data_IF_744010489913
#
_entry.id   IF_744010489913
#
_cell.length_a   1.000
_cell.length_b   1.000
_cell.length_c   1.000
_cell.angle_alpha   90.00
_cell.angle_beta   90.00
_cell.angle_gamma   90.00
#
_symmetry.space_group_name_H-M   'P 1'
#
loop_
_entity.id
_entity.type
_entity.pdbx_description
1 polymer ?
#
# COMPACT_ATOMS: atom_id res chain seq x y z
N UNK A 1 30.72 -24.26 -19.68
CA UNK A 1 29.92 -23.53 -19.00
C UNK A 1 29.81 -23.57 -17.58
N UNK A 2 30.19 -22.52 -16.92
CA UNK A 2 30.66 -21.86 -15.53
C UNK A 2 28.98 -22.35 -14.61
N UNK A 3 29.21 -22.76 -13.64
CA UNK A 3 28.04 -22.75 -12.59
C UNK A 3 27.70 -21.34 -12.85
N UNK A 4 28.44 -20.45 -12.72
CA UNK A 4 27.63 -19.22 -12.53
C UNK A 4 26.49 -18.87 -13.61
N UNK A 5 27.32 -19.50 -14.92
CA UNK A 5 26.26 -19.28 -16.15
C UNK A 5 24.85 -19.82 -15.84
N UNK A 6 25.09 -21.63 -15.43
CA UNK A 6 23.69 -22.03 -15.15
C UNK A 6 23.09 -21.01 -14.12
N UNK A 7 23.43 -20.72 -13.73
CA UNK A 7 22.58 -19.64 -12.34
C UNK A 7 21.83 -18.79 -12.88
N UNK A 8 22.54 -17.97 -13.69
CA UNK A 8 21.96 -16.75 -14.68
C UNK A 8 21.15 -16.92 -15.86
N UNK A 9 21.30 -18.18 -16.61
CA UNK A 9 20.38 -18.69 -17.27
C UNK A 9 19.39 -19.29 -16.67
N UNK A 10 18.87 -19.85 -15.70
CA UNK A 10 17.73 -19.92 -14.71
C UNK A 10 17.09 -18.86 -14.46
N UNK A 11 17.50 -17.83 -14.00
CA UNK A 11 17.00 -16.36 -14.00
C UNK A 11 16.43 -16.06 -14.90
N UNK A 12 17.19 -15.99 -15.81
CA UNK A 12 16.75 -15.25 -17.28
C UNK A 12 15.44 -16.26 -17.60
N UNK A 13 15.58 -17.55 -17.86
CA UNK A 13 14.37 -17.95 -18.40
C UNK A 13 13.20 -18.49 -17.38
N UNK A 14 13.04 -17.78 -15.82
CA UNK A 14 12.02 -17.57 -15.20
C UNK A 14 11.21 -16.47 -15.47
N UNK A 15 12.68 -15.04 -15.41
CA UNK A 15 11.91 -13.86 -15.86
C UNK A 15 10.81 -13.60 -17.27
N UNK A 16 11.72 -14.46 -18.32
CA UNK A 16 11.00 -14.61 -19.58
C UNK A 16 9.81 -15.17 -19.16
N UNK A 17 10.37 -16.49 -18.51
CA UNK A 17 8.62 -16.51 -18.49
C UNK A 17 7.17 -15.93 -17.55
N UNK A 18 7.65 -15.46 -16.83
CA UNK A 18 6.73 -14.05 -15.51
C UNK A 18 6.59 -13.26 -16.79
N UNK A 19 7.33 -12.68 -17.39
CA UNK A 19 6.84 -11.94 -18.70
C UNK A 19 5.46 -12.30 -19.81
N UNK A 20 6.22 -14.07 -19.51
CA UNK A 20 5.08 -14.21 -20.54
C UNK A 20 3.66 -14.87 -20.03
N UNK A 21 3.96 -15.03 -18.87
CA UNK A 21 2.56 -15.35 -17.76
C UNK A 21 2.07 -13.90 -17.49
N UNK A 22 2.48 -12.41 -17.86
CA UNK A 22 1.79 -11.18 -17.63
C UNK A 22 1.08 -10.68 -18.35
N UNK A 23 1.51 -11.32 -19.89
CA UNK A 23 0.71 -11.09 -21.43
C UNK A 23 0.80 -9.84 -21.51
N UNK A 24 -0.07 -9.63 -22.28
CA UNK A 24 -0.78 -7.57 -22.57
C UNK A 24 -1.09 -7.04 -20.81
N UNK A 25 -1.56 -7.85 -20.13
CA UNK A 25 -1.96 -7.28 -18.87
C UNK A 25 -0.52 -6.53 -18.60
N UNK A 26 -1.25 -4.75 -18.22
CA UNK A 26 -0.89 -4.13 -17.74
C UNK A 26 -1.12 -3.77 -16.06
N UNK A 27 -0.13 -3.22 -15.50
CA UNK A 27 -0.72 -2.72 -14.01
C UNK A 27 -2.06 -1.71 -14.27
N UNK A 28 -3.02 -2.09 -13.67
CA UNK A 28 -4.60 -1.12 -13.37
C UNK A 28 -3.56 0.51 -13.64
N UNK A 29 -2.32 0.74 -13.00
CA UNK A 29 -2.05 2.40 -13.13
C UNK A 29 -1.42 2.82 -14.73
N UNK A 30 -0.91 1.45 -15.06
CA UNK A 30 -0.75 1.90 -16.61
C UNK A 30 -1.28 1.04 -17.77
N UNK A 31 -2.51 0.12 -17.47
CA UNK A 31 -3.61 0.20 -18.20
C UNK A 31 -4.17 1.26 -19.12
N UNK A 32 -3.25 1.57 -20.11
CA UNK A 32 -4.22 2.62 -20.77
C UNK A 32 -5.65 2.60 -21.57
N UNK A 33 -6.44 1.49 -20.83
CA UNK A 33 -7.97 1.26 -20.81
C UNK A 33 -8.42 1.50 -19.53
N UNK A 34 -7.90 1.99 -18.48
CA UNK A 34 -8.14 2.84 -17.18
C UNK A 34 -7.83 4.12 -17.38
N UNK A 35 -8.68 5.29 -16.88
CA UNK A 35 -9.04 6.55 -17.10
C UNK A 35 -7.69 7.18 -16.70
N UNK A 36 -7.05 6.87 -15.63
CA UNK A 36 -6.21 7.14 -14.51
C UNK A 36 -4.75 6.54 -14.96
N UNK A 37 -4.54 5.48 -16.17
CA UNK A 37 -3.41 4.91 -16.47
C UNK A 37 -3.11 5.86 -17.63
N UNK A 38 -4.05 6.21 -18.64
CA UNK A 38 -3.26 7.20 -19.40
C UNK A 38 -2.68 8.46 -18.93
N UNK A 39 -3.71 9.04 -18.18
CA UNK A 39 -3.30 10.58 -16.98
C UNK A 39 -1.86 10.51 -17.26
N UNK A 40 -1.47 9.30 -15.96
CA UNK A 40 -0.54 8.98 -15.22
C UNK A 40 0.49 8.81 -16.35
N UNK A 41 0.40 8.19 -17.74
CA UNK A 41 1.44 8.32 -18.51
C UNK A 41 1.93 9.55 -19.09
N UNK A 42 0.83 10.28 -19.24
CA UNK A 42 0.94 12.04 -19.84
C UNK A 42 2.16 12.71 -19.03
N UNK A 43 1.05 12.68 -18.16
CA UNK A 43 1.89 13.21 -16.32
C UNK A 43 3.08 12.94 -16.34
N UNK A 44 4.06 11.71 -16.35
CA UNK A 44 5.05 11.01 -16.54
C UNK A 44 6.12 11.60 -17.01
N UNK A 45 5.13 11.82 -18.41
CA UNK A 45 6.13 12.58 -19.49
C UNK A 45 6.14 13.91 -19.62
N UNK A 46 5.41 14.78 -18.69
CA UNK A 46 5.55 16.31 -18.93
C UNK A 46 6.14 16.53 -17.51
N UNK A 47 7.46 17.19 -17.18
CA UNK A 47 7.92 17.28 -16.06
C UNK A 47 6.79 18.69 -15.37
N UNK A 48 6.61 19.51 -16.57
CA UNK A 48 5.75 20.51 -16.22
C UNK A 48 4.41 20.41 -15.54
N UNK A 49 3.87 19.72 -15.80
CA UNK A 49 2.26 18.92 -15.84
C UNK A 49 2.40 18.31 -14.48
N UNK A 50 3.73 17.55 -14.36
CA UNK A 50 3.80 16.35 -12.89
C UNK A 50 4.14 16.81 -11.55
N UNK A 51 4.89 18.38 -12.17
CA UNK A 51 5.43 18.57 -10.63
C UNK A 51 4.09 19.27 -9.60
N UNK A 52 3.36 20.01 -11.10
CA UNK A 52 2.35 21.01 -9.88
C UNK A 52 1.08 20.26 -9.82
N UNK A 53 0.91 18.85 -10.38
CA UNK A 53 -0.24 17.98 -10.30
C UNK A 53 0.34 17.41 -8.96
N UNK A 54 1.84 16.82 -8.64
CA UNK A 54 2.15 15.95 -7.27
C UNK A 54 2.03 16.86 -6.47
N UNK A 55 2.25 18.56 -6.47
CA UNK A 55 1.93 19.37 -5.29
C UNK A 55 0.55 19.92 -4.73
N UNK A 56 -0.03 19.55 -5.90
CA UNK A 56 -1.75 19.93 -6.01
C UNK A 56 -2.32 18.76 -5.07
N UNK A 57 -2.12 17.88 -5.54
CA UNK A 57 -2.92 16.65 -4.29
C UNK A 57 -2.23 17.06 -3.45
N UNK A 58 -0.87 17.03 -2.80
CA UNK A 58 -0.03 16.73 -1.32
C UNK A 58 -1.04 18.00 -0.65
N UNK A 59 -1.14 19.43 -1.34
CA UNK A 59 -2.06 20.62 -0.19
C UNK A 59 -3.07 20.00 -0.15
N UNK A 60 -4.20 19.33 -0.92
CA UNK A 60 -5.34 19.12 -1.63
C UNK A 60 -5.91 19.05 0.31
N UNK A 61 -5.60 18.03 0.95
CA UNK A 61 -6.20 17.65 2.17
C UNK A 61 -6.21 19.08 3.37
N UNK A 62 -5.44 19.98 3.04
CA UNK A 62 -4.76 20.90 4.13
C UNK A 62 -6.30 22.35 3.75
N UNK A 63 -6.98 22.01 2.14
CA UNK A 63 -8.16 23.14 1.59
C UNK A 63 -9.43 22.91 2.03
N UNK A 64 -9.52 23.63 3.12
CA UNK A 64 -10.79 23.72 3.55
C UNK A 64 -12.04 23.88 3.07
N UNK A 65 -12.05 24.61 1.96
CA UNK A 65 -13.32 25.19 1.34
C UNK A 65 -13.11 25.18 -0.22
N UNK A 66 -14.48 25.05 -1.08
CA UNK A 66 -14.40 24.76 -2.14
C UNK A 66 -13.31 26.14 -3.29
N UNK A 67 -13.66 27.14 -2.52
CA UNK A 67 -13.00 28.14 -3.02
C UNK A 67 -11.57 28.24 -2.85
N UNK A 68 -11.08 27.86 -1.89
CA UNK A 68 -9.63 27.38 -1.77
C UNK A 68 -9.13 26.65 -2.94
N UNK A 69 -10.11 25.17 -3.01
CA UNK A 69 -9.59 24.39 -4.19
C UNK A 69 -9.35 24.99 -5.48
N UNK A 70 -10.50 25.33 -5.96
CA UNK A 70 -10.62 25.98 -7.03
C UNK A 70 -9.20 26.98 -7.55
N UNK A 71 -9.27 27.87 -6.56
CA UNK A 71 -7.81 28.72 -6.36
C UNK A 71 -6.77 28.19 -6.73
N UNK A 72 -6.06 27.23 -6.10
CA UNK A 72 -5.02 26.84 -6.07
C UNK A 72 -5.70 25.60 -7.26
N UNK A 73 -6.14 25.21 -7.58
CA UNK A 73 -5.98 24.43 -8.93
C UNK A 73 -5.74 25.12 -10.21
N UNK A 74 -5.98 26.57 -9.86
CA UNK A 74 -5.83 27.80 -11.12
C UNK A 74 -4.58 27.98 -10.61
N UNK A 75 -4.08 28.18 -9.86
CA UNK A 75 -2.46 28.48 -9.49
C UNK A 75 -1.34 27.44 -9.80
N UNK A 76 -1.80 26.10 -9.33
CA UNK A 76 -0.87 24.83 -9.96
C UNK A 76 -1.05 25.07 -11.49
N UNK A 77 -2.03 25.06 -12.09
CA UNK A 77 -2.56 24.78 -13.75
C UNK A 77 -2.40 25.69 -14.34
N UNK A 78 -2.81 27.07 -14.34
CA UNK A 78 -2.90 28.24 -14.82
C UNK A 78 -1.77 29.07 -15.24
N UNK A 79 -0.30 29.01 -15.16
CA UNK A 79 0.75 29.40 -15.50
C UNK A 79 0.75 29.27 -16.94
N UNK A 80 1.75 30.14 -17.45
CA UNK A 80 1.69 30.54 -19.02
C UNK A 80 3.01 29.30 -19.45
N UNK A 81 2.53 28.51 -19.94
CA UNK A 81 3.24 27.38 -20.30
C UNK A 81 2.94 25.70 -20.44
N UNK A 82 1.95 25.48 -19.33
CA UNK A 82 1.74 24.01 -19.58
C UNK A 82 0.18 23.80 -20.19
N UNK A 83 -0.05 23.14 -21.65
CA UNK A 83 -1.48 22.92 -21.69
C UNK A 83 -2.00 22.03 -21.19
N UNK A 84 -2.81 22.44 -20.06
CA UNK A 84 -3.99 21.83 -19.71
C UNK A 84 -4.20 20.08 -20.57
N UNK A 85 -4.48 19.38 -20.38
CA UNK A 85 -5.13 17.79 -20.85
C UNK A 85 -6.18 18.97 -21.43
N UNK A 86 -6.86 18.67 -22.40
CA UNK A 86 -7.82 19.22 -23.07
C UNK A 86 -9.01 19.06 -22.48
N UNK A 87 -9.25 17.75 -21.59
CA UNK A 87 -10.52 17.32 -20.76
C UNK A 87 -10.42 18.44 -19.37
N UNK A 88 -9.20 18.84 -18.87
CA UNK A 88 -9.54 19.54 -17.61
C UNK A 88 -10.15 20.94 -18.18
N UNK A 89 -9.06 21.51 -19.11
CA UNK A 89 -10.11 23.17 -19.96
C UNK A 89 -10.86 22.84 -20.39
N UNK A 90 -11.78 21.39 -20.94
CA UNK A 90 -13.08 21.65 -21.59
C UNK A 90 -14.33 21.46 -20.13
N UNK A 91 -13.94 20.76 -19.22
CA UNK A 91 -14.41 20.60 -17.93
C UNK A 91 -14.21 21.91 -16.89
N UNK A 92 -13.18 22.57 -16.93
CA UNK A 92 -13.01 23.59 -16.57
C UNK A 92 -13.80 24.67 -17.73
N UNK A 93 -14.12 24.99 -18.76
CA UNK A 93 -14.74 25.69 -19.40
C UNK A 93 -16.05 25.72 -19.60
N UNK A 94 -16.53 24.23 -19.53
CA UNK A 94 -17.89 23.77 -19.29
C UNK A 94 -18.47 24.15 -17.63
N UNK A 95 -17.69 24.17 -16.82
CA UNK A 95 -18.16 24.44 -14.86
C UNK A 95 -18.27 25.96 -15.45
N UNK A 96 -17.42 26.70 -16.15
CA UNK A 96 -17.28 28.45 -16.55
C UNK A 96 -18.69 28.57 -17.38
N UNK A 97 -18.93 28.06 -18.22
CA UNK A 97 -20.23 27.88 -19.34
C UNK A 97 -21.72 27.44 -18.75
N UNK A 98 -21.84 27.13 -17.52
CA UNK A 98 -23.59 26.89 -17.19
C UNK A 98 -24.05 27.80 -16.71
N UNK A 99 -23.93 29.31 -17.67
CA UNK A 99 -24.61 30.30 -17.58
C UNK A 99 -24.60 30.89 -19.21
N UNK A 100 -26.50 31.03 -19.43
CA UNK A 100 -26.21 31.19 -21.04
C UNK A 100 -25.89 32.49 -21.05
N UNK A 101 -25.47 32.05 -22.94
CA UNK A 101 -25.02 33.22 -23.74
C UNK A 101 -24.84 34.86 -23.28
N UNK A 102 -23.33 35.26 -23.89
CA UNK A 102 -23.75 35.95 -25.02
C UNK A 102 -21.91 36.09 -25.41
N UNK A 103 -22.55 35.89 -26.90
CA UNK A 103 -20.90 36.44 -27.56
C UNK A 103 -20.07 37.85 -27.22
N UNK A 104 -19.17 37.85 -26.99
CA UNK A 104 -17.89 38.84 -27.23
C UNK A 104 -16.47 38.26 -27.68
N UNK A 105 -15.65 38.91 -28.64
CA UNK A 105 -14.38 38.95 -28.58
C UNK A 105 -13.69 39.04 -27.80
N UNK A 106 -12.41 38.73 -27.63
CA UNK A 106 -11.01 39.70 -26.95
C UNK A 106 -10.60 39.20 -25.53
N UNK A 107 -9.71 38.74 -25.76
CA UNK A 107 -8.82 38.58 -24.77
C UNK A 107 -8.96 39.01 -23.32
N UNK A 108 -9.08 38.37 -22.36
CA UNK A 108 -8.71 37.63 -20.99
C UNK A 108 -8.64 36.82 -20.46
N UNK A 109 -8.00 35.52 -20.31
CA UNK A 109 -7.24 34.92 -19.66
C UNK A 109 -7.56 35.16 -18.13
N UNK A 110 -8.60 34.68 -17.43
CA UNK A 110 -8.78 35.22 -16.38
C UNK A 110 -9.83 34.99 -15.23
N UNK A 111 -11.02 34.88 -15.67
CA UNK A 111 -12.06 35.51 -14.69
C UNK A 111 -13.50 34.23 -14.71
N UNK A 112 -13.10 33.17 -15.25
CA UNK A 112 -14.73 32.38 -15.39
C UNK A 112 -14.72 31.39 -14.04
N UNK A 113 -13.60 31.56 -13.07
CA UNK A 113 -14.04 30.90 -11.72
C UNK A 113 -14.38 31.39 -11.00
N UNK A 114 -14.87 32.47 -10.81
CA UNK A 114 -15.40 33.61 -9.89
C UNK A 114 -16.61 33.31 -9.10
N UNK A 115 -17.32 32.35 -10.27
CA UNK A 115 -18.44 32.72 -10.00
C UNK A 115 -18.33 31.27 -8.62
N UNK A 116 -19.04 31.18 -7.48
CA UNK A 116 -19.45 30.41 -6.37
C UNK A 116 -19.78 29.20 -6.58
N UNK A 117 -20.78 28.76 -8.01
CA UNK A 117 -21.19 27.66 -8.18
C UNK A 117 -19.87 27.11 -9.21
N UNK A 118 -19.28 27.50 -10.26
CA UNK A 118 -18.37 26.96 -10.78
C UNK A 118 -17.17 26.11 -9.69
N UNK A 119 -16.45 27.08 -8.60
CA UNK A 119 -16.04 26.87 -7.76
C UNK A 119 -16.35 25.72 -6.85
N UNK A 120 -17.49 25.19 -6.67
CA UNK A 120 -17.78 24.43 -5.92
C UNK A 120 -18.20 22.77 -7.32
N UNK A 121 -17.88 23.49 -8.32
CA UNK A 121 -18.22 21.80 -9.04
C UNK A 121 -16.54 21.86 -9.38
N UNK A 122 -16.29 22.60 -9.45
CA UNK A 122 -14.48 21.64 -9.60
C UNK A 122 -14.21 21.11 -8.61
N UNK A 123 -14.14 21.81 -7.30
CA UNK A 123 -13.94 21.32 -6.21
C UNK A 123 -14.60 19.92 -5.86
N UNK A 124 -15.94 19.44 -6.19
CA UNK A 124 -16.03 18.13 -6.08
C UNK A 124 -15.68 17.14 -6.98
N UNK A 125 -15.30 17.56 -8.19
CA UNK A 125 -14.78 16.82 -9.22
C UNK A 125 -13.20 16.48 -8.94
N UNK A 126 -12.44 17.55 -8.09
CA UNK A 126 -11.33 17.32 -7.82
C UNK A 126 -11.03 16.36 -6.33
N UNK A 127 -11.55 16.40 -5.63
CA UNK A 127 -12.27 15.52 -4.55
C UNK A 127 -12.49 14.62 -4.73
N UNK A 128 -13.74 14.21 -5.68
CA UNK A 128 -14.00 13.07 -5.50
C UNK A 128 -13.02 12.26 -6.78
N UNK A 129 -12.28 12.62 -7.60
CA UNK A 129 -11.11 11.81 -8.49
C UNK A 129 -9.71 11.58 -7.65
N UNK A 130 -9.52 12.70 -6.58
CA UNK A 130 -8.22 12.08 -5.70
C UNK A 130 -9.15 11.25 -4.97
N UNK A 131 -10.07 11.33 -4.30
CA UNK A 131 -10.63 10.11 -3.27
C UNK A 131 -10.69 8.60 -3.95
N UNK A 132 -11.14 8.60 -5.20
CA UNK A 132 -10.92 7.63 -6.00
C UNK A 132 -9.76 7.02 -6.36
N UNK A 133 -8.68 7.44 -6.55
CA UNK A 133 -7.65 7.19 -6.69
C UNK A 133 -6.72 6.89 -5.41
N UNK A 134 -7.01 7.12 -4.02
CA UNK A 134 -6.46 6.90 -3.19
C UNK A 134 -6.90 5.35 -2.69
N UNK A 135 -8.30 5.01 -2.65
CA UNK A 135 -9.31 3.92 -2.81
C UNK A 135 -8.16 2.97 -3.49
N UNK A 136 -7.60 2.81 -4.65
CA UNK A 136 -6.65 1.99 -4.70
C UNK A 136 -5.37 1.71 -4.01
N UNK A 137 -4.96 2.17 -3.33
CA UNK A 137 -3.57 2.50 -2.67
C UNK A 137 -4.32 1.79 -0.66
N UNK A 138 -5.08 2.11 -0.46
CA UNK A 138 -5.73 2.21 0.89
C UNK A 138 -6.76 1.54 1.28
N UNK A 139 -6.03 0.62 1.99
CA UNK A 139 -7.54 -0.87 2.29
C UNK A 139 -8.86 0.18 2.68
N UNK A 140 -9.00 0.58 4.04
CA UNK A 140 -10.05 1.33 4.61
C UNK A 140 -9.87 2.20 5.33
N UNK A 141 -10.42 3.43 5.43
CA UNK A 141 -10.33 4.56 6.76
C UNK A 141 -10.02 4.04 8.43
N UNK A 142 -11.21 3.15 8.69
CA UNK A 142 -10.80 1.79 9.90
C UNK A 142 -10.52 0.61 9.35
N UNK A 143 -10.23 -0.03 10.41
CA UNK A 143 -9.73 -1.51 10.84
C UNK A 143 -11.07 -2.47 10.69
N UNK A 144 -12.34 -1.75 10.89
CA UNK A 144 -13.77 -2.65 10.39
C UNK A 144 -13.92 -2.33 8.70
N UNK A 145 -13.35 -1.27 8.30
CA UNK A 145 -13.72 -0.85 6.64
C UNK A 145 -12.92 -1.87 5.79
N UNK A 146 -11.62 -1.82 6.45
CA UNK A 146 -10.32 -2.41 5.92
C UNK A 146 -10.63 -4.11 5.41
N UNK A 147 -11.43 -5.00 6.51
CA UNK A 147 -11.34 -6.19 5.87
C UNK A 147 -12.42 -6.52 4.93
N UNK A 148 -13.01 -5.88 4.39
CA UNK A 148 -13.59 -6.46 2.86
C UNK A 148 -12.76 -6.70 1.69
N UNK A 149 -11.44 -5.43 1.69
CA UNK A 149 -10.37 -5.21 1.29
C UNK A 149 -9.36 -6.86 1.24
N UNK A 150 -8.90 -6.53 2.70
CA UNK A 150 -7.97 -7.82 3.14
C UNK A 150 -8.77 -9.19 2.97
N UNK A 151 -10.39 -9.52 2.64
CA UNK A 151 -10.79 -10.75 2.74
C UNK A 151 -10.79 -10.95 0.86
N UNK A 152 -11.06 -9.86 0.27
CA UNK A 152 -10.83 -10.11 -1.25
C UNK A 152 -9.59 -10.12 -1.75
N UNK A 153 -8.31 -9.66 -1.04
CA UNK A 153 -7.07 -10.37 -1.29
C UNK A 153 -6.74 -11.78 -0.98
N UNK A 154 -7.28 -12.06 0.45
CA UNK A 154 -7.43 -13.39 0.87
C UNK A 154 -8.36 -14.22 0.02
N UNK A 155 -9.29 -14.11 -0.86
CA UNK A 155 -9.82 -14.99 -1.75
C UNK A 155 -9.26 -15.12 -2.66
N UNK A 156 -8.42 -14.12 -3.38
CA UNK A 156 -7.36 -14.14 -4.58
C UNK A 156 -6.33 -14.59 -4.46
N UNK A 157 -5.78 -15.45 -2.92
CA UNK A 157 -4.93 -16.43 -2.86
C UNK A 157 -3.74 -15.47 -2.17
N UNK A 158 -3.93 -14.36 -2.14
CA UNK A 158 -2.89 -13.36 -1.06
C UNK A 158 -2.45 -13.52 0.11
N UNK A 159 -1.36 -12.98 0.60
CA UNK A 159 -1.31 -12.26 2.22
C UNK A 159 -1.60 -11.12 1.64
N UNK A 160 -1.39 -10.01 3.17
CA UNK A 160 -1.31 -8.90 3.33
C UNK A 160 -0.02 -8.22 4.93
N UNK A 161 0.12 -7.44 5.08
CA UNK A 161 0.70 -6.80 5.90
C UNK A 161 0.11 -5.37 6.01
N UNK A 162 -0.67 -5.09 7.27
CA UNK A 162 -1.76 -3.67 7.45
C UNK A 162 -0.23 -2.72 7.99
N UNK A 163 -0.15 -1.59 7.14
CA UNK A 163 0.08 -0.49 7.26
C UNK A 163 -0.59 0.49 8.18
N UNK A 164 -0.86 1.49 9.18
CA UNK A 164 -1.60 2.45 9.85
C UNK A 164 -0.99 3.83 9.12
N UNK A 165 -1.46 4.39 8.19
CA UNK A 165 -1.29 5.69 7.38
C UNK A 165 -0.92 6.38 7.79
N UNK A 166 0.23 7.26 8.06
CA UNK A 166 0.63 8.84 8.38
C UNK A 166 2.25 9.23 8.50
N UNK A 167 2.23 10.38 8.85
CA UNK A 167 3.21 11.00 9.10
C UNK A 167 4.11 11.05 10.79
N UNK A 168 5.31 11.28 10.58
CA UNK A 168 6.11 11.19 11.24
C UNK A 168 5.15 12.56 13.00
N UNK A 169 5.54 11.61 14.21
CA UNK A 169 4.37 12.37 15.43
C UNK A 169 5.37 13.29 15.11
N UNK A 170 5.03 14.54 15.96
CA UNK A 170 5.56 15.64 16.23
C UNK A 170 5.22 16.12 17.77
N UNK A 171 4.61 15.34 18.33
CA UNK A 171 4.26 15.58 19.81
C UNK A 171 3.84 13.83 20.76
N UNK A 172 4.40 13.42 21.83
CA UNK A 172 4.16 13.03 22.60
C UNK A 172 2.59 12.32 22.49
N UNK A 173 1.58 13.02 22.88
CA UNK A 173 0.31 12.64 22.48
C UNK A 173 0.04 12.17 21.21
N UNK A 174 0.39 12.43 20.23
CA UNK A 174 0.16 11.78 18.53
C UNK A 174 0.91 10.35 18.99
N UNK A 175 2.32 10.63 19.40
CA UNK A 175 3.24 8.99 19.44
C UNK A 175 2.13 7.95 20.44
N UNK A 176 1.42 8.57 20.95
CA UNK A 176 0.37 7.56 22.52
C UNK A 176 -0.82 7.00 21.50
N UNK A 177 -1.53 8.39 20.59
CA UNK A 177 -2.49 7.87 19.58
C UNK A 177 -2.39 6.95 18.61
N UNK A 178 -1.20 7.20 17.85
CA UNK A 178 -0.47 5.92 16.89
C UNK A 178 -0.49 4.65 17.88
N UNK A 179 0.11 4.45 19.25
CA UNK A 179 0.20 3.15 19.90
C UNK A 179 -0.53 2.74 19.97
N UNK A 180 -2.22 3.31 20.13
CA UNK A 180 -3.26 3.22 20.43
C UNK A 180 -3.92 2.79 19.13
N UNK A 181 -3.82 3.19 18.52
CA UNK A 181 -4.44 2.76 16.70
C UNK A 181 -4.08 1.62 16.53
N UNK A 182 -2.40 1.39 16.85
CA UNK A 182 -2.22 -0.27 16.56
C UNK A 182 -2.54 -1.23 17.34
N UNK A 183 -2.74 -0.68 18.73
CA UNK A 183 -3.45 -1.53 19.48
C UNK A 183 -4.93 -1.83 19.00
N UNK A 184 -5.19 -0.71 18.71
CA UNK A 184 -7.18 -1.25 18.37
C UNK A 184 -7.17 -2.47 16.93
N UNK A 185 -5.64 -1.70 16.10
CA UNK A 185 -5.87 -2.92 15.17
C UNK A 185 -5.79 -3.83 15.08
N UNK A 186 -4.52 -4.12 15.85
CA UNK A 186 -4.26 -5.50 16.52
C UNK A 186 -5.51 -6.38 16.64
N UNK A 187 -6.24 -5.86 17.68
CA UNK A 187 -7.41 -6.20 18.66
C UNK A 187 -8.08 -6.65 17.86
N UNK A 188 -8.70 -5.54 16.77
CA UNK A 188 -9.55 -5.63 15.80
C UNK A 188 -9.40 -7.32 14.66
N UNK A 189 -8.53 -6.87 13.98
CA UNK A 189 -7.62 -7.96 13.09
C UNK A 189 -7.85 -9.03 13.71
N UNK A 190 -7.47 -9.32 15.30
CA UNK A 190 -6.70 -10.24 15.46
C UNK A 190 -8.32 -11.64 15.83
N UNK A 191 -9.31 -10.66 16.47
CA UNK A 191 -10.36 -11.48 16.31
C UNK A 191 -11.70 -11.73 15.03
N UNK A 192 -11.68 -10.76 13.98
CA UNK A 192 -12.50 -11.02 12.50
C UNK A 192 -11.37 -11.66 11.80
N UNK A 193 -10.11 -12.37 12.07
CA UNK A 193 -9.54 -13.12 11.14
C UNK A 193 -9.08 -14.22 11.69
N UNK A 194 -9.40 -14.73 12.98
CA UNK A 194 -9.50 -16.04 13.56
C UNK A 194 -9.79 -16.60 12.96
N UNK A 195 -11.23 -16.78 12.28
CA UNK A 195 -12.11 -17.94 12.02
C UNK A 195 -11.71 -18.23 10.29
N UNK A 196 -10.85 -17.23 10.16
CA UNK A 196 -10.89 -17.29 8.44
C UNK A 196 -9.97 -18.38 8.24
N UNK A 197 -10.80 -18.56 7.30
CA UNK A 197 -10.43 -20.30 6.57
C UNK A 197 -8.66 -20.25 5.98
N UNK A 198 -7.79 -21.10 6.44
CA UNK A 198 -6.64 -21.71 5.74
C UNK A 198 -6.90 -21.54 4.37
N UNK A 199 -6.14 -20.61 3.91
CA UNK A 199 -5.51 -20.88 2.68
C UNK A 199 -4.38 -21.48 1.69
N UNK A 200 -3.33 -21.60 2.33
CA UNK A 200 -2.46 -22.21 2.15
C UNK A 200 -1.50 -23.07 3.48
N UNK A 201 -1.77 -23.93 4.11
CA UNK A 201 -0.99 -24.17 5.43
C UNK A 201 0.63 -24.05 5.21
N UNK A 202 1.32 -24.35 4.36
CA UNK A 202 2.39 -24.33 4.08
C UNK A 202 2.92 -22.63 4.27
N UNK A 203 2.20 -21.85 3.34
CA UNK A 203 2.35 -20.38 3.60
C UNK A 203 2.00 -19.75 4.78
N UNK A 204 0.46 -20.04 5.55
CA UNK A 204 0.45 -19.30 6.77
C UNK A 204 1.49 -20.17 7.94
N UNK A 205 2.30 -20.92 7.67
CA UNK A 205 3.21 -21.56 8.58
C UNK A 205 4.56 -20.61 8.57
N UNK A 206 4.64 -19.96 7.34
CA UNK A 206 5.54 -18.81 7.01
C UNK A 206 5.17 -17.49 7.34
N UNK A 207 3.96 -17.50 7.08
CA UNK A 207 3.85 -15.70 6.99
C UNK A 207 1.87 -16.18 8.01
N UNK A 208 2.08 -15.73 9.05
CA UNK A 208 0.69 -15.20 9.86
C UNK A 208 -0.03 -14.63 9.11
N UNK A 209 -1.80 -14.81 9.82
CA UNK A 209 -2.85 -14.00 9.02
C UNK A 209 -2.88 -12.30 9.97
N UNK A 210 -2.63 -12.51 10.46
CA UNK A 210 -2.09 -11.05 11.48
C UNK A 210 -0.72 -10.88 11.25
N UNK A 211 -0.84 -9.73 10.08
CA UNK A 211 0.51 -9.39 10.15
C UNK A 211 0.46 -7.33 10.12
N UNK A 212 1.15 -6.98 10.35
CA UNK A 212 1.44 -5.43 11.35
C UNK A 212 2.43 -4.37 10.76
N UNK A 213 2.72 -3.86 9.70
CA UNK A 213 3.67 -3.12 9.46
C UNK A 213 3.58 -2.07 10.33
N UNK A 214 5.12 -1.48 11.08
CA UNK A 214 5.32 -0.54 12.21
C UNK A 214 5.98 0.78 11.85
N UNK A 215 5.93 1.70 11.30
CA UNK A 215 7.01 3.02 11.14
C UNK A 215 7.48 3.37 12.75
N UNK A 216 8.64 3.49 12.77
CA UNK A 216 8.99 4.03 14.11
C UNK A 216 9.11 5.61 14.68
N UNK A 217 9.07 6.36 13.40
CA UNK A 217 9.02 7.91 13.67
C UNK A 217 7.64 7.86 13.80
N UNK A 218 6.40 6.86 14.00
CA UNK A 218 5.38 7.36 14.71
C UNK A 218 5.31 7.20 15.83
N UNK A 219 5.60 6.46 16.68
CA UNK A 219 6.20 5.97 18.31
C UNK A 219 6.77 6.65 18.76
N UNK A 220 7.59 8.07 18.82
CA UNK A 220 8.13 8.95 19.24
C UNK A 220 8.52 10.25 18.81
N UNK A 221 7.89 11.22 18.48
CA UNK A 221 7.84 12.46 18.47
C UNK A 221 9.28 13.11 18.29
N UNK A 222 10.66 13.03 19.38
CA UNK A 222 11.83 13.39 19.36
C UNK A 222 12.51 12.14 18.71
N UNK A 223 12.12 11.12 18.08
CA UNK A 223 13.23 10.67 17.27
C UNK A 223 14.68 11.05 16.42
N UNK A 224 15.89 11.08 16.43
CA UNK A 224 16.61 11.44 15.78
C UNK A 224 18.03 10.85 16.23
N UNK A 225 18.67 11.08 15.54
CA UNK A 225 20.76 10.44 15.38
C UNK A 225 20.82 11.02 16.54
N UNK A 226 21.12 12.66 16.99
CA UNK A 226 21.33 13.23 17.79
C UNK A 226 21.21 12.86 19.04
N UNK A 227 19.99 12.21 19.53
CA UNK A 227 19.83 11.45 20.83
C UNK A 227 19.63 10.32 20.23
N UNK A 228 20.39 9.27 19.84
CA UNK A 228 20.15 8.09 19.74
C UNK A 228 19.65 7.00 20.96
N UNK A 229 19.99 7.08 22.05
CA UNK A 229 20.01 5.89 23.10
C UNK A 229 17.97 6.52 23.78
N UNK A 230 18.14 7.90 23.35
CA UNK A 230 16.89 8.56 23.86
C UNK A 230 15.41 8.08 22.87
N UNK A 231 16.07 7.94 21.80
CA UNK A 231 15.08 7.82 20.36
C UNK A 231 14.74 6.32 20.65
N UNK A 232 15.95 5.43 20.91
CA UNK A 232 15.65 3.83 21.26
C UNK A 232 14.43 3.67 22.18
N UNK A 233 14.98 4.15 23.64
CA UNK A 233 14.11 4.11 24.74
C UNK A 233 12.66 4.47 24.68
N UNK A 234 12.15 6.01 24.05
CA UNK A 234 10.91 6.38 23.86
C UNK A 234 10.50 5.52 22.30
N UNK A 235 11.13 5.32 21.37
CA UNK A 235 10.20 3.87 20.59
C UNK A 235 10.01 3.12 21.16
N UNK A 236 10.64 2.58 21.89
CA UNK A 236 10.87 1.50 22.69
C UNK A 236 9.46 1.07 23.78
N UNK A 237 9.19 2.42 24.39
CA UNK A 237 8.55 2.14 25.29
C UNK A 237 6.49 2.30 24.85
N UNK A 238 6.55 2.39 23.29
CA UNK A 238 5.17 2.34 22.90
C UNK A 238 5.67 1.37 22.04
N UNK A 239 6.19 0.41 21.49
CA UNK A 239 6.32 -0.50 20.57
C UNK A 239 5.99 -1.31 21.53
N UNK A 240 6.26 -2.34 22.58
CA UNK A 240 6.47 -3.14 23.26
C UNK A 240 5.08 -3.94 23.27
N UNK A 241 3.98 -2.69 23.82
CA UNK A 241 2.76 -2.79 23.86
C UNK A 241 2.31 -3.54 22.68
N UNK A 242 2.25 -2.96 21.54
CA UNK A 242 2.06 -3.38 20.04
C UNK A 242 2.10 -4.35 19.92
N UNK A 243 3.37 -5.25 20.27
CA UNK A 243 4.71 -6.75 20.05
C UNK A 243 3.85 -7.52 20.86
N UNK A 244 3.93 -7.34 21.91
CA UNK A 244 3.44 -8.02 23.22
C UNK A 244 1.66 -8.60 22.65
N UNK A 245 0.75 -7.29 21.95
CA UNK A 245 -0.73 -7.64 21.39
C UNK A 245 -0.56 -8.84 20.37
N UNK A 246 0.40 -8.53 19.50
CA UNK A 246 0.50 -9.16 18.14
C UNK A 246 0.97 -10.70 18.66
N UNK A 247 1.84 -10.55 19.62
CA UNK A 247 2.36 -12.30 20.05
C UNK A 247 1.68 -12.97 20.44
N UNK A 248 0.56 -12.25 21.57
CA UNK A 248 -0.42 -12.89 22.08
C UNK A 248 -1.73 -13.36 21.41
N UNK A 249 -1.52 -12.57 19.86
CA UNK A 249 -2.85 -13.21 18.90
C UNK A 249 -1.74 -14.00 17.50
N UNK A 250 -0.90 -14.70 18.12
CA UNK A 250 0.41 -15.72 16.70
C UNK A 250 0.43 -14.66 15.48
N UNK A 251 0.62 -12.93 15.77
CA UNK A 251 0.72 -12.29 14.39
C UNK A 251 2.55 -12.62 14.21
N UNK A 252 2.39 -11.45 13.41
CA UNK A 252 3.61 -10.75 12.85
C UNK A 252 3.86 -9.77 13.28
N UNK A 253 5.02 -8.95 13.00
CA UNK A 253 5.50 -7.50 13.01
C UNK A 253 6.34 -6.85 12.42
N UNK A 254 6.03 -6.63 11.09
CA UNK A 254 7.44 -5.31 10.42
C UNK A 254 7.71 -4.58 11.09
N UNK A 255 9.22 -4.20 10.95
CA UNK A 255 9.89 -2.74 11.87
C UNK A 255 9.75 -2.02 9.80
N UNK A 256 9.28 -1.58 9.85
CA UNK A 256 9.61 -0.66 8.69
C UNK A 256 11.11 0.26 8.79
N UNK A 257 11.60 0.16 7.53
CA UNK A 257 13.27 1.11 7.27
C UNK A 257 12.65 2.26 6.77
N UNK A 258 13.06 3.23 7.24
CA UNK A 258 12.56 4.94 7.25
C UNK A 258 13.86 5.73 6.13
N UNK A 259 13.76 6.61 6.48
CA UNK A 259 15.12 7.76 6.10
C UNK A 259 16.11 7.32 6.79
N UNK A 260 17.33 7.03 5.81
CA UNK A 260 18.73 6.79 6.21
C UNK A 260 19.13 7.07 8.02
N UNK A 261 18.64 8.53 8.17
CA UNK A 261 19.25 9.11 9.25
C UNK A 261 18.43 8.46 10.57
N UNK A 262 17.69 7.25 10.50
CA UNK A 262 16.85 6.53 11.31
C UNK A 262 17.09 5.07 11.09
N UNK A 263 18.14 4.79 10.38
CA UNK A 263 18.80 3.41 10.13
C UNK A 263 19.18 2.52 11.51
N UNK A 264 19.90 3.46 11.99
CA UNK A 264 20.77 2.65 13.12
C UNK A 264 19.74 2.90 14.19
N UNK A 265 19.33 3.36 14.62
CA UNK A 265 17.89 3.96 15.30
C UNK A 265 17.00 2.20 15.17
N UNK A 266 16.92 2.28 13.88
CA UNK A 266 15.73 1.16 13.40
C UNK A 266 16.49 -0.06 14.26
N UNK A 267 17.81 -0.19 13.34
CA UNK A 267 18.20 -1.98 13.91
C UNK A 267 18.59 -1.79 15.40
N UNK A 268 19.06 -0.78 16.67
CA UNK A 268 19.32 -1.46 17.80
C UNK A 268 18.16 -0.92 18.24
N UNK A 269 16.50 -0.67 17.55
CA UNK A 269 15.10 -0.77 18.44
C UNK A 269 15.04 -2.70 18.01
N UNK A 270 14.71 -2.97 16.88
CA UNK A 270 14.69 -4.45 16.66
C UNK A 270 15.94 -5.21 17.65
N UNK A 271 17.10 -5.58 17.59
CA UNK A 271 17.97 -5.74 18.12
C UNK A 271 17.55 -6.18 19.42
N UNK A 272 17.44 -5.25 20.33
CA UNK A 272 17.34 -5.24 21.74
C UNK A 272 15.92 -5.13 21.80
N UNK A 273 15.42 -5.11 21.70
CA UNK A 273 13.48 -5.66 21.43
C UNK A 273 13.76 -7.25 21.26
N UNK A 274 14.65 -7.48 20.40
CA UNK A 274 14.88 -8.95 19.99
C UNK A 274 15.45 -9.89 21.31
N UNK A 275 16.19 -9.24 21.63
CA UNK A 275 17.33 -9.71 22.33
C UNK A 275 16.43 -10.03 23.90
N UNK A 276 15.20 -9.63 23.88
CA UNK A 276 14.69 -10.00 25.56
C UNK A 276 14.05 -10.92 25.64
N UNK A 277 14.12 -11.71 26.70
CA UNK A 277 14.09 -13.46 26.91
C UNK A 277 12.36 -13.19 26.51
N UNK A 278 11.33 -12.39 26.41
CA UNK A 278 10.15 -12.60 26.10
C UNK A 278 9.72 -12.86 24.60
N UNK A 279 10.83 -12.30 24.01
CA UNK A 279 10.80 -12.38 22.53
C UNK A 279 11.79 -13.65 22.28
N UNK A 280 12.76 -13.87 23.06
CA UNK A 280 13.20 -15.54 22.58
C UNK A 280 12.26 -16.56 21.95
N UNK A 281 12.69 -16.97 21.13
CA UNK A 281 12.11 -18.01 20.08
C UNK A 281 10.48 -17.50 19.55
N UNK A 282 10.25 -16.29 19.69
CA UNK A 282 8.75 -15.37 18.92
C UNK A 282 9.29 -15.42 17.17
N UNK A 283 8.89 -16.17 16.72
CA UNK A 283 9.19 -16.06 14.87
C UNK A 283 8.25 -15.75 14.01
N UNK A 284 7.42 -14.74 15.08
CA UNK A 284 5.95 -14.69 14.13
C UNK A 284 5.64 -15.74 13.66
N UNK A 285 5.30 -17.14 14.79
CA UNK A 285 4.68 -18.36 14.29
C UNK A 285 3.51 -18.24 15.23
N UNK A 286 2.06 -18.97 14.72
CA UNK A 286 1.35 -19.29 16.21
C UNK A 286 2.47 -20.69 16.06
N UNK A 287 2.55 -20.78 17.38
CA UNK A 287 3.07 -21.99 18.37
C UNK A 287 1.87 -23.30 18.20
N UNK A 288 2.50 -24.41 17.47
CA UNK A 288 1.65 -25.46 17.72
C UNK A 288 0.44 -25.42 19.23
N UNK A 289 -0.59 -25.50 18.89
CA UNK A 289 -1.38 -25.53 20.50
C UNK A 289 -0.81 -26.84 21.37
N UNK A 290 -0.58 -26.29 22.47
CA UNK A 290 0.00 -27.46 23.34
C UNK A 290 -1.08 -28.55 23.36
N UNK A 291 -0.73 -29.81 23.24
CA UNK A 291 -1.81 -30.80 22.91
C UNK A 291 -1.19 -32.24 22.07
N UNK A 292 -0.37 -31.42 20.70
CA UNK A 292 -0.34 -32.88 19.41
C UNK A 292 1.48 -33.17 19.45
N UNK A 293 1.69 -33.63 20.72
CA UNK A 293 2.76 -34.37 20.77
C UNK A 293 2.59 -36.06 20.74
N UNK A 294 1.58 -36.68 20.43
CA UNK A 294 1.27 -37.94 20.36
C UNK A 294 0.89 -38.86 19.47
N UNK A 295 1.77 -38.11 18.24
CA UNK A 295 1.38 -38.93 16.86
C UNK A 295 2.73 -38.86 16.03
N UNK A 296 3.60 -39.58 16.72
CA UNK A 296 5.20 -39.52 16.39
C UNK A 296 5.55 -41.76 16.90
N UNK A 297 4.68 -42.04 16.23
CA UNK A 297 4.82 -44.07 16.50
C UNK A 297 4.73 -44.49 15.21
N UNK A 298 5.31 -44.81 13.95
CA UNK A 298 5.42 -45.34 13.17
C UNK A 298 6.43 -45.21 12.44
N UNK A 299 7.38 -45.80 12.16
CA UNK A 299 8.86 -45.75 11.59
C UNK A 299 8.32 -46.86 9.88
N UNK A 300 8.85 -46.67 9.01
CA UNK A 300 8.71 -46.44 7.89
C UNK A 300 8.33 -47.83 7.70
N UNK A 301 7.30 -48.42 6.63
CA UNK A 301 6.84 -49.77 5.83
C UNK A 301 5.74 -49.14 5.17
N UNK A 302 6.36 -49.78 3.56
CA UNK A 302 5.14 -50.02 2.71
C UNK A 302 4.43 -48.73 1.95
N UNK A 303 4.94 -48.07 1.10
CA UNK A 303 4.63 -47.69 -0.05
C UNK A 303 4.85 -48.35 -1.29
N UNK A 304 4.63 -49.09 -1.53
CA UNK A 304 4.61 -49.65 -3.20
C UNK A 304 3.05 -49.50 -3.56
N UNK A 305 2.92 -49.42 -4.72
CA UNK A 305 1.83 -49.90 -5.84
C UNK A 305 0.53 -49.72 -5.47
N UNK A 306 -0.07 -48.66 -5.80
CA UNK A 306 -1.12 -48.44 -6.82
C UNK A 306 -1.81 -46.86 -7.11
N UNK A 307 -1.32 -46.18 -8.15
CA UNK A 307 -2.06 -45.87 -9.11
C UNK A 307 -1.30 -44.43 -10.26
N UNK A 308 -0.62 -44.93 -10.77
CA UNK A 308 -0.04 -44.52 -11.92
C UNK A 308 -1.46 -43.82 -12.79
N UNK A 309 -1.38 -42.33 -12.72
CA UNK A 309 -2.08 -42.07 -14.09
C UNK A 309 -2.63 -40.46 -14.14
N UNK A 310 -1.59 -39.58 -13.95
CA UNK A 310 -1.90 -38.52 -15.07
C UNK A 310 -1.05 -37.51 -15.31
N UNK A 311 -0.06 -38.20 -16.34
CA UNK A 311 0.77 -37.24 -17.47
C UNK A 311 0.41 -37.90 -18.22
N UNK A 312 -0.15 -37.81 -19.69
CA UNK A 312 0.25 -37.64 -21.10
C UNK A 312 -0.39 -36.23 -21.83
N UNK A 313 -0.21 -36.05 -22.91
CA UNK A 313 -0.71 -35.35 -23.71
C UNK A 313 -1.20 -33.93 -24.10
N UNK A 314 -0.21 -32.74 -24.53
CA UNK A 314 -0.71 -31.43 -25.14
C UNK A 314 -0.63 -31.95 -26.58
N UNK A 315 -1.49 -32.31 -27.28
CA UNK A 315 -1.63 -31.96 -28.65
C UNK A 315 -1.22 -30.65 -29.63
N UNK A 316 0.23 -31.13 -30.04
CA UNK A 316 0.31 -30.05 -31.73
C UNK A 316 -0.68 -30.06 -32.55
N UNK A 317 -0.93 -28.87 -33.03
CA UNK A 317 -1.47 -28.74 -34.02
C UNK A 317 -0.73 -27.53 -35.08
N UNK A 318 -0.04 -28.11 -36.11
CA UNK A 318 0.49 -27.96 -37.17
C UNK A 318 0.07 -28.69 -38.46
N UNK A 319 -0.88 -27.67 -39.09
CA UNK A 319 -1.34 -28.17 -40.92
C UNK A 319 -1.21 -26.89 -41.46
N UNK A 320 0.06 -27.38 -42.52
CA UNK A 320 -0.03 -26.73 -43.23
C UNK A 320 -0.36 -26.89 -45.07
N UNK A 321 -1.44 -26.83 -45.13
CA UNK A 321 -1.69 -26.56 -46.71
C UNK A 321 -1.56 -25.00 -47.17
#
# INVERSE_FOLDING_TARGET
MGPESVAQDAVRAKGLEIFRLMGTETPAVFDRKWWAGRMMERVMRDPALKVPLFRFVDVLPALADSRQIARHAREYFATDGSPLPGIVNSLLSAAASGSCSTSASGASSGSSFASAPAAALTAYLVKRGVARFSRTFIAGETPEAALSSLRRLRNDGRSFTVDILGEAVVSEAEADRYRDAYLRLADTLSREIADWPPFDPRRERLFPRLNLSVKLSSLYSRIGPVNHEDSVRGVRQRLLPILRKVREAGGFVNLDMEMYALKNITLDVFTRTLDEPEFHGWEGRRDRPPGLSQMRGAGPAAADRHNSRCCTAWPSRSSAR
#
